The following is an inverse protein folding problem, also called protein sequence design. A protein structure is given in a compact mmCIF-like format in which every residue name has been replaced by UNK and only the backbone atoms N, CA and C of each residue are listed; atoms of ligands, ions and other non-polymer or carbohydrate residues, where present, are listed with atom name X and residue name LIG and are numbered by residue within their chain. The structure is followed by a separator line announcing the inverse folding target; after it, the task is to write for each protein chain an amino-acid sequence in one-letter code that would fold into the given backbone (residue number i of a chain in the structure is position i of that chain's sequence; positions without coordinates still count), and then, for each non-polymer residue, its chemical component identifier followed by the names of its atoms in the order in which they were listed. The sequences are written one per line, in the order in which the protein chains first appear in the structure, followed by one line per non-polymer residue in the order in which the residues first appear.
data_IF_875444843613
#
_entry.id   IF_875444843613
#
_cell.length_a   1.000
_cell.length_b   1.000
_cell.length_c   1.000
_cell.angle_alpha   90.00
_cell.angle_beta   90.00
_cell.angle_gamma   90.00
#
_symmetry.space_group_name_H-M   'P 1'
#
loop_
_entity.id
_entity.type
_entity.pdbx_description
1 polymer ?
#
# COMPACT_ATOMS: atom_id res chain seq x y z
N UNK A 1 40.41 -0.50 -14.29
CA UNK A 1 39.02 -0.77 -15.18
C UNK A 1 38.19 0.12 -15.12
N UNK A 2 37.62 0.64 -15.56
CA UNK A 2 36.41 2.00 -15.75
C UNK A 2 35.53 1.22 -14.72
N UNK A 3 34.98 1.78 -13.78
CA UNK A 3 33.34 1.15 -13.01
C UNK A 3 32.55 1.47 -14.06
N UNK A 4 32.09 0.20 -14.29
CA UNK A 4 30.69 0.33 -15.21
C UNK A 4 29.75 1.05 -14.47
N UNK A 5 28.85 2.07 -15.61
CA UNK A 5 28.06 2.74 -15.59
C UNK A 5 26.72 2.17 -14.54
N UNK A 6 26.63 2.35 -13.60
CA UNK A 6 25.68 2.14 -12.25
C UNK A 6 24.43 2.30 -13.19
N UNK A 7 23.34 1.16 -13.05
CA UNK A 7 22.24 1.39 -14.00
C UNK A 7 21.37 2.28 -12.82
N UNK A 8 20.56 3.25 -13.70
CA UNK A 8 19.41 4.00 -12.69
C UNK A 8 19.17 3.44 -11.82
N UNK A 9 18.72 3.68 -10.42
CA UNK A 9 18.55 3.40 -9.21
C UNK A 9 16.71 2.85 -8.92
N UNK A 10 16.75 1.83 -8.57
CA UNK A 10 15.58 1.16 -8.52
C UNK A 10 14.59 1.72 -7.42
N UNK A 11 13.56 2.76 -8.14
CA UNK A 11 12.16 3.31 -7.29
C UNK A 11 11.49 2.50 -6.97
N UNK A 12 11.04 2.60 -5.67
CA UNK A 12 9.80 1.85 -5.23
C UNK A 12 9.15 3.24 -4.21
N UNK A 13 8.04 2.64 -4.38
CA UNK A 13 6.77 3.37 -3.69
C UNK A 13 6.09 2.79 -2.30
N UNK A 14 5.96 3.50 -1.48
CA UNK A 14 5.55 2.45 -0.04
C UNK A 14 3.90 3.13 0.01
N UNK A 15 3.26 2.34 -0.09
CA UNK A 15 2.12 2.86 -0.16
C UNK A 15 1.00 2.13 1.14
N UNK A 16 -0.62 2.72 1.05
CA UNK A 16 -0.88 1.99 2.19
C UNK A 16 -2.65 2.68 1.32
N UNK A 17 -3.48 1.70 1.48
CA UNK A 17 -5.07 1.70 0.94
C UNK A 17 -6.22 1.23 2.02
N UNK A 18 -7.41 1.65 2.38
CA UNK A 18 -8.74 1.06 3.07
C UNK A 18 -9.74 1.57 2.27
N UNK A 19 -10.38 0.12 2.14
CA UNK A 19 -11.68 0.06 1.28
C UNK A 19 -12.41 -0.54 2.38
N UNK A 20 -13.41 0.48 3.53
CA UNK A 20 -14.19 -0.22 4.27
C UNK A 20 -15.67 -1.25 4.48
N UNK A 21 -16.45 -1.16 2.80
CA UNK A 21 -17.51 -1.21 2.30
C UNK A 21 -17.51 -1.55 1.17
N UNK A 22 -16.84 -2.64 0.95
CA UNK A 22 -17.08 -3.95 -0.32
C UNK A 22 -18.18 -4.73 -0.15
N UNK A 23 -19.19 -4.91 -0.78
CA UNK A 23 -20.24 -5.67 -0.98
C UNK A 23 -19.71 -7.20 -0.41
N UNK A 24 -18.83 -7.80 -0.96
CA UNK A 24 -18.05 -8.98 -0.44
C UNK A 24 -16.23 -8.59 -0.89
N UNK A 25 -15.87 -9.30 -0.30
CA UNK A 25 -13.82 -9.71 -0.41
C UNK A 25 -13.15 -9.32 -1.35
N UNK A 26 -13.99 -9.67 -2.69
CA UNK A 26 -13.28 -8.60 -4.67
C UNK A 26 -13.74 -7.55 -4.23
N UNK A 27 -14.81 -7.04 -4.47
CA UNK A 27 -14.95 -5.58 -4.47
C UNK A 27 -14.42 -4.59 -3.35
N UNK A 28 -14.04 -5.06 -1.81
CA UNK A 28 -13.32 -4.40 -1.17
C UNK A 28 -12.01 -4.27 -1.86
N UNK A 29 -11.32 -5.53 -2.27
CA UNK A 29 -10.15 -5.96 -2.48
C UNK A 29 -9.76 -4.51 -3.75
N UNK A 30 -10.59 -4.99 -4.66
CA UNK A 30 -10.87 -3.74 -5.99
C UNK A 30 -10.46 -2.49 -5.90
N UNK A 31 -11.37 -2.41 -4.77
CA UNK A 31 -11.47 -0.42 -4.18
C UNK A 31 -10.26 -0.56 -3.43
N UNK A 32 -9.95 -1.03 -2.53
CA UNK A 32 -8.15 -1.14 -2.45
C UNK A 32 -7.14 -0.90 -2.97
N UNK A 33 -7.31 -1.49 -4.36
CA UNK A 33 -6.28 -1.38 -5.68
C UNK A 33 -6.62 0.05 -6.39
N UNK A 34 -7.56 0.29 -6.49
CA UNK A 34 -8.00 1.38 -6.83
C UNK A 34 -7.16 2.82 -5.73
N UNK A 35 -7.36 2.56 -5.05
CA UNK A 35 -7.14 3.60 -3.89
C UNK A 35 -5.53 4.08 -3.71
N UNK A 36 -4.75 2.38 -3.73
CA UNK A 36 -3.37 2.11 -3.99
C UNK A 36 -2.88 3.11 -5.11
N UNK A 37 -3.80 3.15 -6.23
CA UNK A 37 -3.00 3.69 -7.58
C UNK A 37 -3.16 2.48 -8.64
N UNK A 38 -2.77 1.38 -8.07
CA UNK A 38 -2.68 -0.22 -8.60
C UNK A 38 -4.09 -0.60 -9.45
N UNK A 39 -5.56 0.03 -9.39
CA UNK A 39 -6.49 -0.59 -10.18
C UNK A 39 -6.08 -0.93 -11.12
N UNK A 40 -5.77 -0.11 -12.15
CA UNK A 40 -6.00 -0.36 -13.32
C UNK A 40 -4.49 -0.73 -14.05
N UNK A 41 -3.43 -1.74 -13.33
CA UNK A 41 -2.20 -2.20 -13.54
C UNK A 41 -2.55 -3.53 -13.12
N UNK A 42 -1.02 -4.27 -14.04
CA UNK A 42 -0.97 -5.99 -14.03
C UNK A 42 -0.14 -5.85 -12.60
N UNK A 43 -0.76 -6.53 -11.39
CA UNK A 43 0.61 -7.46 -10.14
C UNK A 43 1.30 -8.14 -10.71
N UNK A 44 2.46 -8.16 -10.38
CA UNK A 44 3.43 -9.37 -10.15
C UNK A 44 3.50 -9.20 -8.88
N UNK A 45 3.41 -9.92 -7.33
CA UNK A 45 3.73 -10.37 -6.11
C UNK A 45 4.72 -11.29 -5.98
N UNK A 46 5.72 -10.52 -5.37
CA UNK A 46 7.53 -11.10 -5.38
C UNK A 46 7.30 -11.64 -4.20
N UNK A 47 7.86 -13.07 -3.67
CA UNK A 47 8.50 -13.30 -2.89
C UNK A 47 9.91 -13.41 -2.82
N UNK A 48 10.34 -13.21 -1.33
CA UNK A 48 11.24 -12.61 -0.95
C UNK A 48 12.13 -11.27 -0.31
N UNK A 49 12.90 -11.20 0.48
CA UNK A 49 12.90 -10.06 1.25
C UNK A 49 14.30 -9.17 0.82
N UNK A 50 14.85 -9.32 -0.66
CA UNK A 50 16.01 -8.67 -0.91
C UNK A 50 15.31 -7.92 -1.90
N UNK A 51 15.45 -6.28 -1.95
CA UNK A 51 14.99 -5.78 -3.16
C UNK A 51 16.52 -5.79 -4.32
N UNK A 52 15.21 -4.65 -5.09
CA UNK A 52 16.98 -4.29 -6.10
C UNK A 52 17.94 -3.33 -5.94
N UNK A 53 19.60 -4.27 -6.53
CA UNK A 53 20.16 -3.34 -5.70
C UNK A 53 19.86 -1.94 -6.54
N UNK A 54 20.47 -0.69 -5.44
CA UNK A 54 20.89 0.72 -5.46
C UNK A 54 18.81 1.24 -4.85
N UNK A 55 18.09 0.11 -4.82
CA UNK A 55 16.98 0.69 -4.38
C UNK A 55 16.95 2.19 -3.37
N UNK A 56 15.38 2.80 -4.14
CA UNK A 56 15.23 4.18 -3.28
C UNK A 56 13.89 4.56 -3.22
N UNK A 57 13.21 4.99 -1.98
CA UNK A 57 12.07 4.86 -1.74
C UNK A 57 11.57 6.45 -2.25
N UNK A 58 10.45 6.64 -3.21
CA UNK A 58 10.29 7.64 -3.88
C UNK A 58 8.92 8.17 -4.03
N UNK A 59 8.55 9.42 -4.04
CA UNK A 59 6.96 9.54 -4.17
C UNK A 59 6.36 8.90 -5.16
N UNK A 60 4.77 8.06 -4.91
CA UNK A 60 4.34 7.78 -6.27
C UNK A 60 3.84 8.47 -7.48
N UNK A 61 4.10 7.92 -8.67
CA UNK A 61 3.63 8.46 -9.48
C UNK A 61 2.33 7.93 -10.81
N UNK A 62 1.97 8.32 -11.49
CA UNK A 62 0.69 8.02 -12.03
C UNK A 62 1.31 7.13 -13.49
N UNK A 63 0.84 5.61 -13.20
CA UNK A 63 1.18 4.32 -13.72
C UNK A 63 0.26 4.63 -15.22
N UNK A 64 0.59 4.04 -15.98
CA UNK A 64 -0.39 3.91 -17.58
C UNK A 64 -1.05 2.69 -17.44
N UNK A 65 -2.12 2.75 -17.99
CA UNK A 65 -3.20 1.77 -17.56
C UNK A 65 -2.47 0.10 -18.26
N UNK A 66 -2.75 -1.14 -17.36
CA UNK A 66 -2.02 -2.42 -18.12
C UNK A 66 -0.63 -2.21 -18.14
N UNK A 67 0.08 -1.18 -17.15
CA UNK A 67 0.98 -1.42 -16.54
C UNK A 67 1.57 -3.08 -15.78
N UNK A 68 2.60 -3.36 -16.43
CA UNK A 68 3.02 -4.53 -15.17
C UNK A 68 3.91 -4.14 -13.88
N UNK A 69 3.34 -4.24 -12.66
CA UNK A 69 4.19 -3.71 -11.97
C UNK A 69 4.18 -4.77 -10.91
N UNK A 70 5.49 -4.74 -10.69
CA UNK A 70 5.85 -5.56 -9.61
C UNK A 70 6.15 -5.03 -8.12
N UNK A 71 5.07 -5.95 -6.75
CA UNK A 71 5.56 -5.32 -5.45
C UNK A 71 5.73 -6.53 -4.45
N UNK A 72 5.75 -6.41 -3.65
CA UNK A 72 5.78 -6.61 -2.27
C UNK A 72 4.29 -6.25 -1.60
N UNK A 73 3.21 -6.95 -1.32
CA UNK A 73 1.84 -6.40 -0.55
C UNK A 73 1.91 -7.06 0.46
N UNK A 74 1.04 -6.44 1.89
CA UNK A 74 0.30 -6.92 2.49
C UNK A 74 -1.43 -6.51 2.08
N UNK A 75 -2.05 -7.79 2.37
CA UNK A 75 -3.62 -7.67 2.21
C UNK A 75 -4.29 -8.11 3.37
N UNK A 76 -5.16 -7.10 4.43
CA UNK A 76 -5.86 -7.49 5.38
C UNK A 76 -7.49 -7.61 5.58
N UNK A 77 -8.21 -8.46 5.42
CA UNK A 77 -9.67 -8.91 5.49
C UNK A 77 -10.48 -8.30 6.57
N UNK A 78 -11.17 -7.99 6.97
CA UNK A 78 -11.86 -7.40 7.75
C UNK A 78 -13.91 -7.94 7.54
N UNK A 79 -14.30 -8.30 8.51
CA UNK A 79 -15.63 -8.36 8.05
C UNK A 79 -16.76 -7.71 9.05
N UNK A 80 -17.94 -7.15 8.98
CA UNK A 80 -19.16 -6.88 10.36
C UNK A 80 -18.59 -5.72 11.48
N UNK A 81 -17.95 -5.01 11.23
CA UNK A 81 -17.69 -4.08 12.26
C UNK A 81 -15.97 -4.68 12.41
N UNK A 82 -15.52 -6.00 12.32
CA UNK A 82 -14.45 -5.91 12.51
C UNK A 82 -13.46 -5.21 12.36
N UNK A 83 -11.94 -5.54 12.89
CA UNK A 83 -10.98 -4.57 11.98
C UNK A 83 -9.88 -5.72 11.79
N UNK A 84 -8.91 -5.28 11.07
CA UNK A 84 -7.70 -6.14 10.31
C UNK A 84 -6.51 -4.66 10.00
N UNK A 85 -5.65 -5.01 10.14
CA UNK A 85 -4.02 -4.27 9.45
C UNK A 85 -3.30 -5.04 8.62
N UNK A 86 -2.65 -3.81 7.80
CA UNK A 86 -1.80 -4.39 6.76
C UNK A 86 -0.64 -3.50 6.88
N UNK A 87 0.38 -4.13 6.69
CA UNK A 87 2.16 -3.12 6.94
C UNK A 87 3.40 -4.24 6.05
N UNK A 88 3.48 -2.96 5.50
CA UNK A 88 4.85 -3.26 4.56
C UNK A 88 5.62 -2.15 5.65
N UNK A 89 7.29 -2.63 5.40
CA UNK A 89 8.48 -2.53 5.75
C UNK A 89 9.70 -2.11 4.77
N UNK A 90 10.47 -0.97 4.79
CA UNK A 90 12.29 -1.59 3.99
C UNK A 90 12.83 -0.47 5.28
N UNK A 91 14.22 -1.62 4.40
CA UNK A 91 15.66 -0.59 5.58
C UNK A 91 16.58 -0.57 4.25
N UNK A 92 17.23 0.39 3.93
CA UNK A 92 18.38 0.44 3.79
C UNK A 92 19.72 -0.22 4.37
N UNK A 93 20.38 -0.69 4.01
CA UNK A 93 21.51 -1.96 4.67
C UNK A 93 22.72 -1.97 4.20
N UNK A 94 24.20 -2.28 4.86
CA UNK A 94 25.15 -2.46 4.34
C UNK A 94 25.29 -4.16 4.59
N UNK A 95 26.03 -4.64 3.99
CA UNK A 95 26.14 -6.03 3.89
C UNK A 95 27.54 -6.17 5.00
N UNK A 96 28.12 -7.12 5.28
CA UNK A 96 29.31 -7.58 5.93
C UNK A 96 30.51 -7.32 5.22
N UNK A 97 30.10 -7.59 3.73
CA UNK A 97 31.43 -7.35 2.67
C UNK A 97 31.20 -5.32 2.60
N UNK A 98 30.70 -4.71 2.90
CA UNK A 98 30.63 -3.31 2.33
C UNK A 98 29.66 -3.17 1.54
N UNK A 99 28.88 -4.13 0.78
CA UNK A 99 28.13 -3.82 0.06
C UNK A 99 26.47 -3.35 0.18
N UNK A 100 25.98 -2.06 -0.60
CA UNK A 100 24.50 -1.65 -0.43
C UNK A 100 23.42 -2.47 -0.82
N UNK A 101 22.56 -2.77 0.34
CA UNK A 101 21.60 -3.73 -0.42
C UNK A 101 19.91 -2.75 0.55
N UNK A 102 19.04 -3.75 0.01
CA UNK A 102 17.49 -3.15 0.68
C UNK A 102 17.16 -4.20 0.87
N UNK A 103 15.86 -4.50 2.10
CA UNK A 103 15.19 -5.40 2.41
C UNK A 103 13.67 -5.06 2.89
N UNK A 104 12.84 -5.72 2.24
CA UNK A 104 11.43 -5.59 2.44
C UNK A 104 10.46 -6.28 3.17
N UNK A 105 9.90 -5.99 4.51
CA UNK A 105 9.07 -7.33 5.66
C UNK A 105 7.43 -6.82 5.02
N UNK A 106 6.97 -7.65 4.81
CA UNK A 106 5.25 -7.25 4.92
C UNK A 106 4.45 -8.26 6.06
N UNK A 107 2.94 -7.65 6.19
CA UNK A 107 2.72 -8.16 7.31
C UNK A 107 1.01 -8.00 7.27
N UNK A 108 0.28 -9.04 7.62
CA UNK A 108 -1.34 -8.77 7.47
C UNK A 108 -1.33 -9.07 9.35
N UNK A 109 -2.35 -8.47 9.99
CA UNK A 109 -2.95 -9.01 11.22
C UNK A 109 -4.46 -8.89 11.94
N UNK A 110 -5.12 -9.10 12.70
CA UNK A 110 -6.46 -8.78 13.28
C UNK A 110 -5.87 -7.67 14.33
N UNK A 111 -5.00 -7.66 14.49
CA UNK A 111 -4.52 -6.33 15.88
C UNK A 111 -4.52 -5.23 15.16
N UNK A 112 -4.73 -4.18 16.08
CA UNK A 112 -4.54 -2.59 15.94
C UNK A 112 -3.40 -2.12 15.25
N UNK A 113 -3.80 -1.06 14.93
CA UNK A 113 -2.25 -0.11 14.20
C UNK A 113 -0.76 -0.35 14.74
N UNK A 114 -1.13 -0.19 16.33
CA UNK A 114 0.36 -0.29 17.10
C UNK A 114 0.77 -1.31 17.18
N UNK A 115 -0.05 -2.72 17.71
CA UNK A 115 0.45 -3.62 17.50
C UNK A 115 1.70 -4.15 16.78
N UNK A 116 0.48 -4.11 15.46
CA UNK A 116 0.81 -4.87 13.98
C UNK A 116 2.41 -3.55 13.63
N UNK A 117 2.43 -2.26 13.92
CA UNK A 117 3.94 -1.58 13.35
C UNK A 117 4.68 -2.16 14.32
N UNK A 118 4.48 -2.96 15.53
CA UNK A 118 6.10 -3.13 16.72
C UNK A 118 6.29 -4.45 16.17
N UNK A 119 4.98 -5.33 15.49
CA UNK A 119 5.11 -6.23 15.25
C UNK A 119 5.88 -6.41 13.58
N UNK A 120 5.78 -5.41 13.14
CA UNK A 120 6.31 -5.20 11.74
C UNK A 120 8.11 -5.01 11.42
N UNK A 121 8.32 -4.23 12.88
CA UNK A 121 9.49 -3.75 13.28
C UNK A 121 10.07 -4.88 13.48
N UNK A 122 9.54 -5.60 14.44
CA UNK A 122 10.35 -6.60 14.67
C UNK A 122 10.68 -7.73 13.67
N UNK A 123 9.73 -7.86 12.90
CA UNK A 123 10.16 -8.48 11.72
C UNK A 123 11.29 -8.21 10.68
N UNK A 124 10.96 -6.87 10.58
CA UNK A 124 12.00 -6.49 9.91
C UNK A 124 13.45 -6.28 10.86
N UNK A 125 13.72 -6.21 11.95
CA UNK A 125 15.17 -6.70 12.64
C UNK A 125 15.22 -8.36 12.81
N UNK A 126 14.31 -9.13 12.85
CA UNK A 126 14.65 -10.22 12.27
C UNK A 126 15.53 -10.65 10.95
N UNK A 127 15.09 -9.97 9.65
CA UNK A 127 15.11 -10.63 8.97
C UNK A 127 16.85 -9.63 8.23
N UNK A 128 16.99 -8.55 9.06
CA UNK A 128 18.30 -7.90 9.33
C UNK A 128 19.01 -8.75 9.96
N UNK A 129 19.34 -9.07 11.16
CA UNK A 129 20.25 -9.60 12.17
C UNK A 129 19.98 -11.27 11.41
N UNK A 130 19.35 -12.10 10.70
CA UNK A 130 19.61 -13.32 10.02
C UNK A 130 20.57 -13.31 9.00
N UNK A 131 20.60 -11.88 8.50
CA UNK A 131 21.82 -11.53 7.49
C UNK A 131 22.95 -10.72 7.76
N UNK A 132 23.26 -10.18 9.00
CA UNK A 132 24.02 -9.57 9.66
C UNK A 132 24.22 -8.49 8.94
N UNK A 133 23.14 -7.83 8.75
CA UNK A 133 23.15 -6.71 8.24
C UNK A 133 22.84 -4.70 8.67
N UNK A 134 23.66 -4.28 8.96
CA UNK A 134 23.85 -2.91 9.28
C UNK A 134 22.56 -2.19 9.00
N UNK A 135 22.20 -1.59 9.25
CA UNK A 135 20.94 -0.28 8.82
C UNK A 135 21.37 0.96 8.41
N UNK A 136 21.25 1.76 7.64
CA UNK A 136 21.22 3.15 7.27
C UNK A 136 20.22 3.42 7.19
N UNK A 137 19.05 3.22 6.92
CA UNK A 137 17.73 4.18 7.07
C UNK A 137 16.42 3.10 6.48
N UNK A 138 15.83 3.13 6.94
CA UNK A 138 14.11 2.21 6.80
C UNK A 138 12.79 3.25 6.74
N UNK A 139 12.00 2.87 6.87
CA UNK A 139 10.49 3.02 6.98
C UNK A 139 9.26 2.24 6.98
N UNK A 140 8.41 2.56 7.39
CA UNK A 140 7.26 1.52 7.80
C UNK A 140 5.98 2.49 7.24
N UNK A 141 4.76 1.48 6.64
CA UNK A 141 3.72 2.01 5.99
C UNK A 141 3.10 0.43 6.81
N UNK A 142 1.75 1.05 7.38
CA UNK A 142 0.91 0.28 8.26
C UNK A 142 -0.46 0.96 8.13
N UNK A 143 -1.20 0.22 7.71
CA UNK A 143 -2.76 0.74 7.51
C UNK A 143 -4.20 -0.16 8.10
N UNK A 144 -4.84 0.38 9.08
CA UNK A 144 -6.03 -0.27 9.55
C UNK A 144 -7.34 -0.01 8.98
N UNK A 145 -8.23 -1.08 9.19
CA UNK A 145 -9.16 -1.16 8.20
C UNK A 145 -10.55 -1.77 9.16
N UNK A 146 -11.74 -0.67 9.79
CA UNK A 146 -12.44 -1.22 10.22
C UNK A 146 -13.66 -1.10 9.07
N UNK A 147 -14.10 -2.81 8.94
CA UNK A 147 -15.31 -2.85 7.78
C UNK A 147 -16.81 -2.44 8.73
N UNK A 148 -17.59 -1.59 7.62
CA UNK A 148 -19.10 -1.48 7.47
C UNK A 148 -19.66 -2.83 8.30
N UNK A 149 -21.15 -2.43 9.82
CA UNK A 149 -21.81 -3.47 9.75
C UNK A 149 -21.88 -4.42 8.36
N UNK A 150 -22.35 -5.21 8.57
CA UNK A 150 -22.52 -6.21 7.19
C UNK A 150 -21.97 -6.14 5.79
N UNK A 151 -20.49 -5.51 6.06
CA UNK A 151 -19.53 -5.34 4.62
C UNK A 151 -18.23 -5.69 4.84
N UNK A 152 -17.67 -6.13 3.86
CA UNK A 152 -16.71 -6.73 3.35
C UNK A 152 -15.18 -5.25 4.03
N UNK A 153 -14.15 -4.97 4.61
CA UNK A 153 -13.66 -4.03 5.11
C UNK A 153 -12.20 -4.78 4.36
N UNK A 154 -10.67 -3.94 3.53
CA UNK A 154 -9.71 -4.54 3.63
C UNK A 154 -8.82 -3.02 3.69
N UNK A 155 -7.42 -3.88 4.41
CA UNK A 155 -6.51 -2.54 4.55
C UNK A 155 -5.38 -3.66 3.56
N UNK A 156 -4.76 -2.56 2.70
CA UNK A 156 -3.50 -2.94 2.06
C UNK A 156 -2.18 -1.76 2.53
N UNK A 157 -1.20 -2.60 2.36
CA UNK A 157 0.01 -2.26 1.89
C UNK A 157 1.13 -2.75 1.52
N UNK A 158 1.75 -1.79 0.29
CA UNK A 158 2.48 -1.90 -0.63
C UNK A 158 3.88 -1.83 -1.25
N UNK A 159 4.75 -2.23 -1.15
CA UNK A 159 6.16 -1.47 -1.60
C UNK A 159 6.17 -2.27 -3.06
N UNK A 160 5.81 -0.90 -4.06
CA UNK A 160 5.73 -0.91 -5.34
C UNK A 160 6.71 -0.25 -5.89
N UNK A 161 6.95 -1.20 -6.93
CA UNK A 161 9.03 -1.08 -8.14
C UNK A 161 8.02 -1.21 -9.15
N UNK A 162 7.61 0.27 -9.59
CA UNK A 162 6.90 0.38 -11.34
C UNK A 162 7.88 0.53 -12.34
N UNK A 163 9.38 0.29 -12.24
CA UNK A 163 10.17 -0.24 -13.25
C UNK A 163 11.08 -1.30 -13.18
N UNK A 164 10.63 -2.07 -12.21
CA UNK A 164 11.92 -3.30 -11.93
C UNK A 164 11.71 -4.41 -13.27
N UNK A 165 10.64 -4.48 -13.87
CA UNK A 165 10.27 -5.26 -15.06
C UNK A 165 10.07 -4.90 -16.54
N UNK A 166 11.15 -4.18 -16.50
CA UNK A 166 11.24 -3.25 -18.11
C UNK A 166 11.29 -4.22 -19.11
N UNK A 167 10.47 -5.32 -19.24
CA UNK A 167 10.08 -6.28 -19.87
C UNK A 167 9.26 -5.77 -21.21
N UNK A 168 9.96 -5.31 -22.42
CA UNK A 168 9.68 -5.17 -23.59
C UNK A 168 9.03 -3.91 -23.83
N UNK A 169 10.09 -2.80 -24.38
CA UNK A 169 9.67 -1.75 -25.23
C UNK A 169 8.44 -0.85 -25.28
N UNK A 170 8.72 0.18 -24.98
CA UNK A 170 7.90 1.24 -25.67
C UNK A 170 6.51 1.25 -26.49
N UNK A 171 5.80 -0.15 -26.61
CA UNK A 171 4.73 0.26 -27.50
C UNK A 171 3.48 -0.71 -27.15
N UNK A 172 3.20 -1.03 -25.54
CA UNK A 172 1.65 -1.88 -25.22
C UNK A 172 1.32 -1.12 -24.21
N UNK A 173 1.64 0.10 -23.45
CA UNK A 173 1.45 0.90 -22.20
C UNK A 173 -0.32 1.77 -21.92
N UNK A 174 -1.48 1.62 -21.63
CA UNK A 174 -2.41 2.46 -22.26
C UNK A 174 -2.28 3.61 -21.69
N UNK A 175 -3.02 4.88 -21.84
CA UNK A 175 -3.21 5.96 -21.27
C UNK A 175 -2.79 6.30 -19.73
N UNK A 176 -2.54 7.26 -18.99
CA UNK A 176 -2.14 7.14 -17.55
C UNK A 176 -3.71 8.09 -17.07
N UNK A 177 -4.23 7.65 -16.42
CA UNK A 177 -5.52 7.84 -15.84
C UNK A 177 -5.09 8.87 -14.42
N UNK A 178 -5.38 10.32 -14.79
CA UNK A 178 -5.23 11.57 -13.69
C UNK A 178 -6.16 11.55 -12.09
N UNK A 179 -5.84 11.51 -11.41
CA UNK A 179 -6.34 11.58 -9.78
C UNK A 179 -6.38 10.23 -8.90
N UNK A 180 -5.87 9.48 -9.38
CA UNK A 180 -5.90 8.17 -8.63
C UNK A 180 -4.54 7.55 -7.65
N UNK A 181 -3.37 8.56 -8.17
CA UNK A 181 -2.41 8.53 -7.22
C UNK A 181 -2.60 9.66 -6.04
N UNK A 182 -2.22 9.53 -4.77
CA UNK A 182 -2.39 10.53 -4.02
C UNK A 182 -1.12 10.90 -3.94
N UNK A 183 -0.80 12.49 -4.57
CA UNK A 183 0.83 13.13 -4.37
C UNK A 183 1.05 13.44 -2.91
N UNK A 184 1.99 13.88 -2.63
CA UNK A 184 2.55 13.90 -0.89
C UNK A 184 1.98 15.36 -0.98
N UNK A 185 1.84 16.55 -1.55
CA UNK A 185 1.09 16.99 -1.31
C UNK A 185 0.17 17.18 0.05
N UNK A 186 -0.58 16.02 -0.41
CA UNK A 186 -2.19 15.84 0.40
C UNK A 186 -1.97 14.23 1.30
N UNK A 187 -0.88 13.81 1.49
CA UNK A 187 -0.64 13.33 3.05
C UNK A 187 -1.06 14.78 3.76
N UNK A 188 -2.56 14.59 4.74
CA UNK A 188 -3.10 15.85 5.39
C UNK A 188 -2.00 14.80 6.73
N UNK A 189 -1.74 16.07 7.15
CA UNK A 189 -0.78 16.24 8.56
C UNK A 189 -2.57 15.47 9.40
N UNK A 190 -2.14 14.38 10.15
CA UNK A 190 -3.47 13.95 10.59
C UNK A 190 -3.37 14.83 11.45
N UNK A 191 -4.68 15.36 11.55
CA UNK A 191 -5.31 16.30 12.67
C UNK A 191 -5.76 15.23 13.37
N UNK A 192 -5.43 15.70 14.89
CA UNK A 192 -6.45 14.69 16.31
C UNK A 192 -7.61 15.46 15.73
N UNK A 193 -8.61 14.63 15.55
CA UNK A 193 -10.29 15.22 15.59
C UNK A 193 -10.73 13.70 15.93
N UNK A 194 -10.89 13.97 17.20
CA UNK A 194 -12.53 13.67 17.91
C UNK A 194 -13.52 13.65 16.87
N UNK A 195 -13.93 12.51 16.50
CA UNK A 195 -15.36 12.38 15.66
C UNK A 195 -16.33 13.45 16.12
N UNK A 196 -16.58 14.05 14.71
CA UNK A 196 -17.72 15.02 14.47
C UNK A 196 -19.08 14.35 15.22
N UNK A 197 -19.84 14.70 15.98
CA UNK A 197 -20.81 14.22 16.54
C UNK A 197 -21.98 14.52 15.56
N UNK A 198 -22.60 13.04 15.50
CA UNK A 198 -23.86 13.48 14.47
C UNK A 198 -24.47 14.54 14.52
N UNK A 199 -25.40 14.54 13.62
CA UNK A 199 -25.90 16.40 13.86
C UNK A 199 -27.56 15.41 14.43
N UNK A 200 -27.98 15.61 15.76
CA UNK A 200 -29.16 15.50 16.16
C UNK A 200 -30.37 15.26 15.47
N UNK A 201 -31.22 14.21 14.52
CA UNK A 201 -32.40 14.42 13.90
C UNK A 201 -33.63 14.59 15.29
N UNK A 202 -34.15 15.89 14.69
CA UNK A 202 -35.12 16.31 15.66
C UNK A 202 -36.25 15.56 15.17
N UNK A 203 -37.31 14.84 15.75
CA UNK A 203 -38.17 14.07 15.38
C UNK A 203 -39.44 14.68 14.66
N UNK A 204 -39.85 14.51 13.18
CA UNK A 204 -40.69 15.03 13.06
C UNK A 204 -40.73 15.58 11.52
N UNK A 205 -39.43 15.83 10.58
CA UNK A 205 -39.39 16.34 9.70
C UNK A 205 -39.57 15.09 8.25
N UNK A 206 -40.61 15.43 7.42
CA UNK A 206 -41.10 15.04 6.28
C UNK A 206 -40.08 15.09 5.54
N UNK A 207 -39.41 14.21 4.74
CA UNK A 207 -38.71 13.74 3.47
C UNK A 207 -39.57 13.83 2.11
N UNK A 208 -39.06 14.92 1.19
CA UNK A 208 -39.99 15.00 0.09
C UNK A 208 -38.50 14.46 -0.98
N UNK A 209 -39.25 13.73 -1.43
CA UNK A 209 -37.95 12.84 -2.78
C UNK A 209 -37.24 13.66 -3.91
N UNK A 210 -36.63 12.88 -4.65
CA UNK A 210 -37.08 11.96 -5.83
C UNK A 210 -36.61 11.02 -5.99
N UNK A 211 -37.01 9.78 -6.70
CA UNK A 211 -36.47 8.57 -7.48
C UNK A 211 -35.27 8.72 -7.69
N UNK A 212 -34.21 7.43 -7.79
CA UNK A 212 -33.19 6.90 -8.28
C UNK A 212 -33.51 5.38 -8.31
N UNK A 213 -34.77 4.70 -9.57
CA UNK A 213 -34.93 3.39 -9.71
C UNK A 213 -33.59 2.82 -10.42
N UNK A 214 -32.99 1.39 -9.90
CA UNK A 214 -32.10 0.73 -10.23
C UNK A 214 -32.50 -0.93 -10.06
N UNK A 215 -33.48 -1.30 -10.87
CA UNK A 215 -33.79 -2.72 -10.99
C UNK A 215 -33.01 -3.42 -12.25
N UNK A 216 -32.32 -4.45 -11.31
CA UNK A 216 -31.82 -5.81 -12.41
C UNK A 216 -31.87 -6.76 -11.24
#
# INVERSE_FOLDING_TARGET
MKPGRVSRGSQGWLMTAVAPWGENAEDAYDQGLVELGLGDTRLIEVKGAMLPLNFEATPPRPLPMGSLVECHMATAYSYNGSSACAGVAWASCVTPEGDECAVVATISTEMDYEETTLLLRRNLQRRLASRDLEVITFDVAVDEVTAGAEHHGVAMAALILPNSLSLGGKKSSGPIRGGLTVPEDKKQKRVDVKAPAAPALRPGSKRSGPSSDFSL
#
